data_IF_214027230657
#
_entry.id   IF_214027230657
#
_cell.length_a   1.000
_cell.length_b   1.000
_cell.length_c   1.000
_cell.angle_alpha   90.00
_cell.angle_beta   90.00
_cell.angle_gamma   90.00
#
_symmetry.space_group_name_H-M   'P 1'
#
loop_
_entity.id
_entity.type
_entity.pdbx_description
1 polymer ?
#
# COMPACT_ATOMS: atom_id res chain seq x y z
N UNK A 1 2.93 -2.75 9.46
CA UNK A 1 2.18 -2.28 7.95
C UNK A 1 0.73 -1.66 7.86
N UNK A 2 0.91 -0.59 7.26
CA UNK A 2 -0.52 0.32 7.53
C UNK A 2 -1.24 0.20 6.56
N UNK A 3 -2.20 -0.92 6.63
CA UNK A 3 -3.50 -0.63 5.35
C UNK A 3 -4.18 -1.83 5.06
N UNK A 4 -5.44 -1.73 4.60
CA UNK A 4 -6.16 -2.82 4.08
C UNK A 4 -6.25 -3.65 2.47
N UNK A 5 -6.70 -4.64 2.69
CA UNK A 5 -7.01 -4.91 1.41
C UNK A 5 -8.54 -4.40 0.86
N UNK A 6 -8.87 -4.52 -0.52
CA UNK A 6 -10.34 -3.81 -0.95
C UNK A 6 -10.41 -4.88 -2.46
N UNK A 7 -11.50 -4.85 -2.70
CA UNK A 7 -11.52 -5.37 -4.01
C UNK A 7 -11.17 -4.93 -5.32
N UNK A 8 -10.56 -3.45 -5.03
CA UNK A 8 -9.70 -2.91 -6.10
C UNK A 8 -8.52 -3.00 -5.91
N UNK A 9 -7.68 -3.81 -4.61
CA UNK A 9 -6.46 -4.26 -4.48
C UNK A 9 -6.04 -3.97 -3.17
N UNK A 10 -4.86 -3.03 -3.01
CA UNK A 10 -4.84 -3.06 -1.11
C UNK A 10 -4.63 -1.73 -1.21
N UNK A 11 -4.75 -0.99 -0.08
CA UNK A 11 -4.59 0.72 0.28
C UNK A 11 -3.80 0.48 1.52
N UNK A 12 -2.59 1.34 0.97
CA UNK A 12 -1.72 1.11 2.03
C UNK A 12 -1.13 3.12 2.66
N UNK A 13 -0.99 2.86 3.86
CA UNK A 13 -1.10 4.43 4.20
C UNK A 13 0.63 4.82 3.79
N UNK A 14 1.04 5.72 2.47
CA UNK A 14 1.81 6.34 3.21
C UNK A 14 1.83 7.97 3.34
N UNK A 15 2.94 8.72 4.05
CA UNK A 15 3.32 9.98 4.53
C UNK A 15 1.60 10.19 4.70
N UNK A 16 0.90 9.27 5.29
CA UNK A 16 -0.53 10.23 5.73
C UNK A 16 -1.71 10.02 4.95
N UNK A 17 -1.42 9.52 3.54
CA UNK A 17 -2.72 9.38 2.96
C UNK A 17 -2.28 7.66 1.98
N UNK A 18 -3.40 7.35 1.88
CA UNK A 18 -3.71 5.57 1.61
C UNK A 18 -3.86 5.69 -0.04
N UNK A 19 -2.93 4.99 -0.16
CA UNK A 19 -2.61 4.77 -1.74
C UNK A 19 -2.93 3.66 -2.52
N UNK A 20 -3.31 3.25 -3.61
CA UNK A 20 -3.99 2.38 -3.99
C UNK A 20 -2.73 1.48 -4.67
N UNK A 21 -2.59 -0.03 -4.68
CA UNK A 21 -1.65 -1.26 -5.01
C UNK A 21 -2.54 -2.24 -5.06
N UNK A 22 -1.70 -2.63 -6.34
CA UNK A 22 -2.05 -3.82 -7.13
C UNK A 22 -2.15 -5.00 -5.75
N UNK A 23 -1.27 -4.77 -4.97
CA UNK A 23 -0.98 -6.31 -4.06
C UNK A 23 -0.14 -5.52 -3.01
N UNK A 24 -0.23 -6.13 -1.67
CA UNK A 24 0.14 -5.11 -0.75
C UNK A 24 1.76 -5.67 -1.05
N UNK A 25 2.42 -6.63 -1.51
CA UNK A 25 3.61 -6.72 -1.85
C UNK A 25 4.44 -5.52 -2.70
N UNK A 26 3.46 -4.99 -3.21
CA UNK A 26 3.80 -3.45 -4.01
C UNK A 26 3.94 -2.35 -3.23
N UNK A 27 2.63 -2.21 -2.15
CA UNK A 27 3.31 -1.78 -1.27
C UNK A 27 4.30 -1.26 -0.38
N UNK A 28 4.76 -2.45 0.40
CA UNK A 28 5.49 -3.05 0.61
C UNK A 28 6.99 -2.27 0.11
N UNK A 29 7.16 -3.22 -1.09
CA UNK A 29 8.26 -2.15 -2.17
C UNK A 29 8.37 -1.08 -2.23
N UNK A 30 6.81 -0.23 -2.20
CA UNK A 30 6.88 1.15 -2.02
C UNK A 30 7.88 1.85 -1.57
N UNK A 31 7.15 1.52 -0.03
CA UNK A 31 7.68 2.32 1.24
C UNK A 31 8.96 1.70 1.84
N UNK A 32 9.63 0.84 1.64
CA UNK A 32 10.45 0.24 1.70
C UNK A 32 11.70 1.04 0.47
N UNK A 33 11.41 0.81 -0.18
CA UNK A 33 12.40 1.24 -1.44
C UNK A 33 13.01 2.62 -1.63
N UNK A 34 14.39 2.66 -1.05
CA UNK A 34 14.55 4.04 -0.87
C UNK A 34 15.70 4.60 -2.20
#
# INVERSE_FOLDING_TARGET
>A
MDGYHTSYGFMGLVNGEYMLFATDTEYLEYVTDD
#
